data_IF_406585104077
#
_entry.id   IF_406585104077
#
_cell.length_a   1.000
_cell.length_b   1.000
_cell.length_c   1.000
_cell.angle_alpha   90.00
_cell.angle_beta   90.00
_cell.angle_gamma   90.00
#
_symmetry.space_group_name_H-M   'P 1'
#
loop_
_entity.id
_entity.type
_entity.pdbx_description
1 polymer ?
#
# COMPACT_ATOMS: atom_id res chain seq x y z
N UNK A 1 -18.96 4.44 5.44
CA UNK A 1 -18.27 4.46 4.29
C UNK A 1 -16.95 3.61 4.41
N UNK A 2 -16.26 3.04 5.02
CA UNK A 2 -15.31 2.69 5.76
C UNK A 2 -14.59 1.13 4.55
N UNK A 3 -15.60 0.42 4.34
CA UNK A 3 -15.19 -1.01 3.73
C UNK A 3 -14.30 -1.10 2.73
N UNK A 4 -14.22 -0.08 1.24
CA UNK A 4 -13.74 0.10 0.23
C UNK A 4 -12.81 0.38 0.20
N UNK A 5 -12.04 1.50 1.27
CA UNK A 5 -10.99 1.79 1.42
C UNK A 5 -9.98 0.81 1.91
N UNK A 6 -10.42 0.28 2.95
CA UNK A 6 -9.62 -1.06 3.44
C UNK A 6 -9.74 -2.15 3.18
N UNK A 7 -10.51 -2.11 1.90
CA UNK A 7 -10.84 -3.63 1.22
C UNK A 7 -9.53 -3.30 0.08
N UNK A 8 -9.36 -1.81 0.03
CA UNK A 8 -8.08 -1.68 -1.39
C UNK A 8 -6.68 -1.56 -0.78
N UNK A 9 -6.92 -1.24 0.79
CA UNK A 9 -5.77 -1.03 1.63
C UNK A 9 -4.76 -2.81 1.71
N UNK A 10 -5.86 -3.64 2.14
CA UNK A 10 -5.56 -5.00 2.18
C UNK A 10 -5.12 -5.88 0.52
N UNK A 11 -6.31 -5.02 -0.28
CA UNK A 11 -5.44 -5.77 -1.61
C UNK A 11 -3.86 -5.57 -1.95
N UNK A 12 -4.04 -4.29 -1.53
CA UNK A 12 -2.31 -3.93 -1.55
C UNK A 12 -1.12 -3.88 -1.13
N UNK A 13 -1.79 -4.63 -0.01
CA UNK A 13 -0.96 -5.45 1.15
C UNK A 13 -0.60 -6.56 0.91
N UNK A 14 -1.75 -7.39 -0.17
CA UNK A 14 -1.53 -8.71 -0.43
C UNK A 14 -0.68 -8.81 -1.68
N UNK A 15 -1.03 -7.50 -2.47
CA UNK A 15 -0.10 -7.72 -3.92
C UNK A 15 1.69 -7.19 -3.21
N UNK A 16 1.32 -6.23 -2.19
CA UNK A 16 3.08 -6.35 -1.66
C UNK A 16 3.56 -7.54 -1.20
N UNK A 17 2.57 -8.38 -0.32
CA UNK A 17 3.26 -9.52 0.17
C UNK A 17 3.88 -10.70 -0.70
N UNK A 18 2.82 -10.91 -2.17
CA UNK A 18 3.42 -11.61 -3.04
C UNK A 18 4.80 -11.25 -3.54
N UNK A 19 5.03 -9.83 -3.43
CA UNK A 19 6.24 -9.60 -4.58
C UNK A 19 7.84 -10.28 -3.88
N UNK A 20 8.58 -10.91 -4.50
CA UNK A 20 9.44 -11.33 -4.20
C UNK A 20 11.02 -10.29 -3.56
N UNK A 21 10.79 -9.41 -4.66
CA UNK A 21 11.52 -8.06 -4.74
C UNK A 21 10.92 -7.30 -3.71
N UNK A 22 11.12 -6.31 -3.06
CA UNK A 22 11.43 -5.17 -2.17
C UNK A 22 10.68 -3.63 -2.92
N UNK A 23 11.20 -4.00 -4.25
CA UNK A 23 10.17 -2.69 -4.88
C UNK A 23 9.10 -3.01 -5.28
N UNK A 24 8.61 -1.92 -4.68
CA UNK A 24 6.87 -1.65 -4.63
C UNK A 24 6.54 0.07 -5.72
N UNK A 25 5.58 0.00 -6.72
CA UNK A 25 5.21 0.98 -7.39
C UNK A 25 3.36 0.47 -7.77
N UNK A 26 2.95 1.45 -8.10
CA UNK A 26 1.61 1.67 -8.32
C UNK A 26 1.30 0.73 -9.92
N UNK A 27 2.24 0.43 -10.89
CA UNK A 27 2.35 0.02 -11.78
C UNK A 27 2.53 -1.78 -11.48
N UNK A 28 3.03 -1.78 -10.69
CA UNK A 28 3.50 -3.58 -10.13
C UNK A 28 1.89 -3.78 -9.36
N UNK A 29 1.61 -3.64 -8.79
CA UNK A 29 -0.24 -3.76 -7.87
C UNK A 29 -0.62 -3.47 -8.56
N UNK A 30 -1.01 -2.37 -9.89
CA UNK A 30 -2.19 -2.77 -10.66
C UNK A 30 -2.00 -3.63 -11.36
N UNK A 31 -1.20 -4.14 -11.92
CA UNK A 31 -0.69 -5.64 -12.86
C UNK A 31 -0.92 -6.47 -11.76
N UNK A 32 -0.60 -6.67 -10.81
CA UNK A 32 -1.16 -7.92 -9.42
C UNK A 32 -2.57 -8.06 -9.96
N UNK A 33 -3.22 -7.18 -9.74
CA UNK A 33 -4.63 -6.31 -9.56
C UNK A 33 -5.80 -7.10 -10.60
N UNK A 34 -4.70 -7.11 -11.39
CA UNK A 34 -5.51 -7.00 -12.88
C UNK A 34 -6.59 -5.54 -13.56
N UNK A 35 -5.99 -5.04 -12.87
CA UNK A 35 -6.57 -3.70 -13.10
C UNK A 35 -6.17 -2.38 -14.48
N UNK A 36 -7.46 -2.70 -15.22
CA UNK A 36 -7.05 -1.69 -16.42
C UNK A 36 -6.28 -0.31 -16.21
N UNK A 37 -5.43 -0.23 -17.18
CA UNK A 37 -5.09 1.74 -17.03
C UNK A 37 -6.05 3.09 -17.39
N UNK A 38 -6.95 2.76 -17.87
CA UNK A 38 -8.06 3.08 -17.94
C UNK A 38 -8.67 3.18 -16.70
N UNK A 39 -8.72 2.96 -15.73
CA UNK A 39 -9.51 2.96 -14.35
C UNK A 39 -9.03 3.41 -13.37
N UNK A 40 -9.01 4.91 -13.70
CA UNK A 40 -7.97 5.73 -12.87
C UNK A 40 -8.61 5.78 -11.37
N UNK A 41 -9.56 5.76 -11.49
CA UNK A 41 -10.44 5.23 -9.65
C UNK A 41 -9.29 4.41 -9.07
N UNK A 42 -9.31 3.23 -9.11
CA UNK A 42 -8.91 2.08 -8.50
C UNK A 42 -7.25 2.63 -8.64
N UNK A 43 -6.92 3.17 -9.48
CA UNK A 43 -4.74 3.74 -9.77
C UNK A 43 -5.44 4.87 -8.48
N UNK A 44 -6.10 5.33 -8.25
CA UNK A 44 -5.63 6.42 -7.21
C UNK A 44 -6.07 5.72 -6.12
N UNK A 45 -6.88 4.73 -5.88
CA UNK A 45 -6.93 4.00 -4.99
C UNK A 45 -5.42 3.42 -3.96
N UNK A 46 -5.18 2.85 -4.97
CA UNK A 46 -3.64 2.10 -4.97
C UNK A 46 -2.67 3.23 -4.42
N UNK A 47 -2.55 4.21 -4.84
CA UNK A 47 -1.65 5.34 -5.14
C UNK A 47 -1.92 6.03 -3.28
N UNK A 48 -3.02 6.03 -2.83
CA UNK A 48 -3.57 6.47 -1.71
C UNK A 48 -3.14 5.19 -0.65
N UNK A 49 -3.38 4.50 -0.85
CA UNK A 49 -2.50 2.76 -0.39
C UNK A 49 -1.66 3.24 0.32
N UNK A 50 -0.57 3.25 -0.93
CA UNK A 50 0.55 3.31 -0.85
C UNK A 50 1.36 4.51 0.00
N UNK A 51 0.38 5.95 -0.10
CA UNK A 51 0.55 6.99 0.67
C UNK A 51 0.60 6.60 2.10
N UNK A 52 -0.74 5.92 2.37
CA UNK A 52 -0.72 5.76 3.84
C UNK A 52 0.27 4.59 4.53
N UNK A 53 0.68 3.39 4.10
CA UNK A 53 1.90 2.78 4.49
C UNK A 53 3.15 3.63 4.40
N UNK A 54 3.20 4.34 3.73
CA UNK A 54 4.52 5.49 3.52
C UNK A 54 4.50 5.96 5.31
N UNK A 55 2.91 7.06 4.99
CA UNK A 55 3.12 7.53 6.35
C UNK A 55 3.09 6.89 7.78
N UNK A 56 2.35 5.41 7.77
CA UNK A 56 2.78 4.38 8.71
C UNK A 56 4.16 4.30 8.88
N UNK A 57 5.07 4.31 8.30
CA UNK A 57 6.09 4.13 8.41
C UNK A 57 6.53 2.75 7.64
N UNK A 58 5.61 2.06 7.10
CA UNK A 58 5.83 0.34 6.43
C UNK A 58 6.48 0.75 5.04
N UNK A 59 6.84 1.36 4.30
CA UNK A 59 6.95 1.86 2.86
C UNK A 59 7.90 3.04 3.20
N UNK A 60 8.88 3.36 2.36
CA UNK A 60 10.27 4.17 2.45
C UNK A 60 10.38 4.55 0.89
N UNK A 61 10.39 5.84 0.53
CA UNK A 61 10.44 6.43 -0.54
C UNK A 61 11.75 5.97 -1.09
N UNK A 62 11.84 5.12 -2.71
CA UNK A 62 13.00 5.13 -3.07
C UNK A 62 13.48 6.14 -4.18
N UNK A 63 14.01 7.09 -4.24
CA UNK A 63 14.61 8.27 -5.30
C UNK A 63 13.54 8.97 -5.25
N UNK A 64 14.00 9.97 -6.25
CA UNK A 64 13.20 11.71 -5.69
C UNK A 64 12.09 11.56 -7.25
N UNK A 65 12.07 10.72 -8.00
CA UNK A 65 11.52 11.28 -9.42
C UNK A 65 10.29 10.25 -9.43
N UNK A 66 9.00 10.98 -10.12
CA UNK A 66 8.06 10.52 -10.86
C UNK A 66 7.70 9.66 -11.26
N UNK A 67 7.01 8.74 -11.04
CA UNK A 67 5.73 8.25 -10.70
C UNK A 67 6.77 7.27 -9.36
N UNK A 68 5.94 7.74 -8.14
CA UNK A 68 7.06 7.42 -6.91
C UNK A 68 7.30 5.64 -6.47
N UNK A 69 8.57 5.43 -6.17
CA UNK A 69 8.87 4.02 -5.73
C UNK A 69 8.90 3.91 -4.24
N UNK A 70 8.70 2.70 -4.37
CA UNK A 70 8.95 2.18 -2.70
C UNK A 70 9.75 1.13 -2.74
N UNK A 71 10.27 0.87 -1.26
CA UNK A 71 10.86 -0.37 -0.67
C UNK A 71 9.60 -0.45 0.90
N UNK A 72 9.95 -1.87 1.07
CA UNK A 72 8.95 -2.38 2.12
C UNK A 72 10.41 -1.82 3.71
N UNK A 73 9.88 -1.44 4.54
CA UNK A 73 10.47 -1.21 5.83
C UNK A 73 10.68 -2.41 6.61
N UNK A 74 9.88 -3.40 6.53
CA UNK A 74 9.55 -4.23 7.52
C UNK A 74 9.57 -5.95 6.73
N UNK A 75 9.89 -6.36 7.86
CA UNK A 75 9.93 -8.21 7.52
C UNK A 75 9.09 -8.69 7.46
N UNK A 76 8.14 -9.66 5.76
CA UNK A 76 6.51 -9.71 5.90
C UNK A 76 6.85 -11.58 6.51
N UNK A 77 7.62 -12.21 7.36
CA UNK A 77 7.54 -13.03 7.77
C UNK A 77 7.08 -12.25 9.29
N UNK A 78 7.34 -11.43 9.75
CA UNK A 78 7.37 -10.95 12.07
C UNK A 78 5.52 -10.51 11.72
N UNK A 79 5.79 -9.66 10.67
CA UNK A 79 4.37 -8.64 10.53
C UNK A 79 3.68 -9.17 9.74
N UNK A 80 2.04 -9.17 9.93
CA UNK A 80 0.78 -9.94 9.14
C UNK A 80 -0.09 -8.81 9.04
N UNK A 81 -0.85 -8.65 7.13
CA UNK A 81 -1.68 -8.09 6.49
C UNK A 81 -2.90 -6.82 7.80
N UNK A 82 -3.39 -8.29 8.75
CA UNK A 82 -4.34 -7.44 9.83
C UNK A 82 -2.96 -6.65 10.70
N UNK A 83 -2.87 -6.53 10.64
CA UNK A 83 -1.48 -5.89 12.00
C UNK A 83 -1.25 -4.63 11.24
N UNK A 84 -0.99 -4.82 9.98
CA UNK A 84 -0.51 -3.45 9.48
C UNK A 84 -1.89 -2.88 9.40
N UNK A 85 -3.00 -3.02 8.40
CA UNK A 85 -4.13 -2.26 8.42
C UNK A 85 -4.66 -2.03 9.92
N UNK A 86 -4.74 -2.82 10.52
CA UNK A 86 -4.87 -2.28 11.89
C UNK A 86 -3.79 -0.99 12.72
N UNK A 87 -2.79 -1.25 12.15
CA UNK A 87 -1.79 -0.04 12.67
C UNK A 87 -2.06 1.61 11.77
N UNK A 88 -2.14 1.26 10.67
CA UNK A 88 -2.21 2.66 9.37
C UNK A 88 -3.88 3.10 9.75
N UNK A 89 -4.76 2.50 9.74
CA UNK A 89 -6.41 2.43 10.07
C UNK A 89 -6.55 3.23 11.99
N UNK A 90 -6.07 2.56 12.72
CA UNK A 90 -6.20 2.56 13.89
C UNK A 90 -5.41 3.87 14.74
N UNK A 91 -4.01 4.20 14.01
CA UNK A 91 -3.80 5.77 14.46
C UNK A 91 -4.10 6.94 13.82
N UNK A 92 -4.98 7.34 13.16
CA UNK A 92 -6.36 8.01 12.90
C UNK A 92 -6.73 8.58 14.05
N UNK A 93 -7.12 7.69 14.82
CA UNK A 93 -7.74 8.01 16.35
C UNK A 93 -7.07 8.44 17.16
N UNK A 94 -5.40 8.36 17.33
CA UNK A 94 -4.44 9.12 18.48
C UNK A 94 -4.45 10.17 17.59
N UNK A 95 -5.08 11.25 17.90
CA UNK A 95 -4.97 12.65 17.48
C UNK A 95 -5.77 13.17 18.73
N UNK A 96 -4.64 13.81 19.88
CA UNK A 96 -4.85 14.66 20.98
C UNK A 96 -5.73 16.34 20.30
#
# INVERSE_FOLDING_TARGET
>A
MTDFRKRYLQDTLKAIYSFTTSLITVRRIRTYLRIQGSDRSKISLISRSLKLLEDGGFLKIKGSRSPKNYKTTFSKEKISIPEIVFCVLNEKKISR
#
